data_IF_976900620437
#
_entry.id   IF_976900620437
#
_cell.length_a   1.000
_cell.length_b   1.000
_cell.length_c   1.000
_cell.angle_alpha   90.00
_cell.angle_beta   90.00
_cell.angle_gamma   90.00
#
_symmetry.space_group_name_H-M   'P 1'
#
loop_
_entity.id
_entity.type
_entity.pdbx_description
1 polymer ?
#
# COMPACT_ATOMS: atom_id res chain seq x y z
N UNK A 1 4.89 -4.19 -2.20
CA UNK A 1 6.08 -3.32 -2.46
C UNK A 1 6.18 -3.51 -3.81
N UNK A 2 6.25 -2.08 -4.88
CA UNK A 2 6.42 -2.07 -5.97
C UNK A 2 8.39 -2.15 -6.50
N UNK A 3 8.60 -2.70 -7.07
CA UNK A 3 10.26 -2.58 -7.47
C UNK A 3 10.50 -2.55 -9.27
N UNK A 4 10.13 -1.14 -9.63
CA UNK A 4 10.84 -0.95 -11.17
C UNK A 4 12.00 -1.18 -11.10
N UNK A 5 12.39 -1.27 -12.44
CA UNK A 5 14.08 -1.36 -12.57
C UNK A 5 13.83 -0.91 -14.03
N UNK A 6 14.16 0.72 -14.15
CA UNK A 6 14.52 1.29 -15.48
C UNK A 6 15.25 1.32 -16.18
N UNK A 7 15.25 1.00 -17.50
CA UNK A 7 16.07 0.80 -18.30
C UNK A 7 17.09 1.64 -18.42
N UNK A 8 18.71 1.15 -18.76
CA UNK A 8 19.80 1.55 -18.62
C UNK A 8 20.16 2.68 -19.84
N UNK A 9 20.57 4.00 -20.12
CA UNK A 9 21.15 5.19 -20.66
C UNK A 9 20.50 6.00 -20.60
N UNK A 10 20.74 7.06 -19.38
CA UNK A 10 20.40 8.37 -19.58
C UNK A 10 21.43 9.46 -18.90
N UNK A 11 22.57 9.96 -20.09
CA UNK A 11 24.00 10.83 -19.19
C UNK A 11 23.33 11.86 -18.63
N UNK A 12 24.43 11.98 -17.60
CA UNK A 12 24.19 12.93 -16.52
C UNK A 12 24.32 14.62 -17.22
N UNK A 13 23.18 15.18 -17.40
CA UNK A 13 23.34 16.84 -17.41
C UNK A 13 21.93 17.14 -17.33
N UNK A 14 21.44 17.67 -16.32
CA UNK A 14 20.32 18.61 -16.07
C UNK A 14 19.10 17.80 -15.35
N UNK A 15 19.46 17.20 -14.41
CA UNK A 15 18.65 17.12 -13.24
C UNK A 15 17.38 18.18 -12.98
N UNK A 16 17.58 19.75 -13.21
CA UNK A 16 16.51 20.64 -13.16
C UNK A 16 15.41 20.67 -14.15
N UNK A 17 16.00 20.23 -15.68
CA UNK A 17 15.22 20.38 -16.88
C UNK A 17 14.11 19.26 -16.72
N UNK A 18 14.87 18.16 -15.93
CA UNK A 18 13.60 16.51 -16.16
C UNK A 18 12.37 16.90 -15.06
N UNK A 19 12.64 17.77 -13.85
CA UNK A 19 12.02 18.18 -12.87
C UNK A 19 10.73 18.99 -13.25
N UNK A 20 10.91 19.57 -14.41
CA UNK A 20 10.26 21.47 -14.74
C UNK A 20 9.26 20.67 -15.92
N UNK A 21 9.92 19.68 -16.44
CA UNK A 21 8.67 19.15 -17.46
C UNK A 21 7.73 18.11 -17.12
N UNK A 22 7.93 17.94 -15.99
CA UNK A 22 6.82 17.02 -15.04
C UNK A 22 5.59 17.80 -14.37
N UNK A 23 6.11 18.88 -14.25
CA UNK A 23 4.63 20.17 -13.76
C UNK A 23 3.67 20.77 -15.43
N UNK A 24 4.52 19.94 -16.52
CA UNK A 24 3.87 20.25 -18.04
C UNK A 24 2.44 19.29 -17.70
N UNK A 25 1.05 20.31 -18.02
CA UNK A 25 -0.03 19.28 -18.44
C UNK A 25 0.07 18.48 -19.19
N UNK A 26 0.61 18.36 -20.02
CA UNK A 26 0.59 17.44 -21.27
C UNK A 26 1.35 16.26 -20.72
N UNK A 27 2.60 15.84 -19.22
CA UNK A 27 3.18 14.77 -18.88
C UNK A 27 2.29 14.52 -18.10
N UNK A 28 1.74 14.84 -17.51
CA UNK A 28 0.54 14.47 -16.56
C UNK A 28 -0.55 13.76 -17.13
N UNK A 29 -1.02 14.73 -18.45
CA UNK A 29 -1.90 13.95 -19.09
C UNK A 29 -1.50 12.38 -19.77
N UNK A 30 -0.45 12.45 -20.15
CA UNK A 30 0.30 11.04 -20.30
C UNK A 30 0.40 10.18 -19.34
N UNK A 31 0.23 10.42 -18.33
CA UNK A 31 0.16 9.54 -17.04
C UNK A 31 -1.15 8.82 -16.63
N UNK A 32 -2.44 9.87 -16.91
CA UNK A 32 -4.10 9.14 -17.26
C UNK A 32 -3.54 8.04 -18.30
N UNK A 33 -3.21 8.23 -19.02
CA UNK A 33 -3.40 7.20 -20.30
C UNK A 33 -2.65 6.02 -19.78
N UNK A 34 -3.47 4.83 -19.92
CA UNK A 34 -2.90 3.94 -19.64
C UNK A 34 -1.95 2.91 -20.44
N UNK A 35 -2.51 3.16 -21.52
CA UNK A 35 -1.72 2.61 -22.52
C UNK A 35 0.16 2.94 -22.70
N UNK A 36 0.23 4.40 -22.66
CA UNK A 36 1.05 4.85 -22.55
C UNK A 36 2.02 4.55 -21.01
N UNK A 37 1.31 4.72 -19.84
CA UNK A 37 1.80 4.10 -18.83
C UNK A 37 2.38 2.75 -18.76
N UNK A 38 1.67 1.92 -19.34
CA UNK A 38 2.20 0.24 -19.76
C UNK A 38 3.26 0.27 -20.09
N UNK A 39 3.73 1.41 -21.04
CA UNK A 39 5.29 1.43 -21.65
C UNK A 39 5.86 1.66 -21.09
N UNK A 40 5.86 2.42 -20.01
CA UNK A 40 7.24 2.77 -18.80
C UNK A 40 7.29 1.84 -17.96
N UNK A 41 5.98 1.23 -17.40
CA UNK A 41 5.92 0.58 -15.99
C UNK A 41 5.71 -1.11 -16.00
N UNK A 42 6.28 -1.86 -15.62
CA UNK A 42 6.38 -3.38 -15.78
C UNK A 42 6.15 -3.93 -14.61
N UNK A 43 4.74 -4.72 -14.05
CA UNK A 43 5.00 -5.33 -13.05
C UNK A 43 5.77 -6.34 -13.11
N UNK A 44 6.64 -6.74 -12.25
CA UNK A 44 7.86 -7.33 -11.91
C UNK A 44 7.47 -8.89 -10.77
N UNK A 45 7.12 -8.37 -9.30
CA UNK A 45 6.94 -9.24 -8.54
C UNK A 45 5.64 -8.49 -7.23
N UNK A 46 4.92 -9.15 -7.27
CA UNK A 46 3.90 -8.79 -6.30
C UNK A 46 3.52 -9.99 -5.02
N UNK A 47 3.66 -9.30 -3.57
CA UNK A 47 3.39 -10.04 -2.68
C UNK A 47 2.33 -9.94 -2.19
N UNK A 48 1.00 -10.65 -2.18
CA UNK A 48 -0.17 -10.12 -1.00
C UNK A 48 -0.10 -10.77 0.02
N UNK A 49 -0.66 -10.39 1.08
CA UNK A 49 -0.63 -10.56 2.75
C UNK A 49 -2.05 -11.68 2.68
N UNK A 50 -1.69 -12.46 3.66
CA UNK A 50 -2.46 -13.76 4.18
C UNK A 50 -3.21 -13.24 4.99
N UNK A 51 -2.62 -12.38 5.70
CA UNK A 51 -3.76 -12.50 7.23
C UNK A 51 -4.03 -11.03 7.43
N UNK A 52 -4.60 -10.11 7.61
CA UNK A 52 -4.88 -8.64 8.79
C UNK A 52 -4.13 -8.50 9.57
N UNK A 53 -3.38 -9.58 10.03
CA UNK A 53 -2.32 -9.05 11.23
C UNK A 53 -1.35 -8.73 10.99
N UNK A 54 -0.82 -9.32 10.00
CA UNK A 54 0.67 -9.65 9.00
C UNK A 54 0.41 -8.13 8.26
N UNK A 55 -0.63 -7.98 7.65
CA UNK A 55 -0.31 -6.48 6.75
C UNK A 55 -0.59 -5.72 8.03
N UNK A 56 -1.20 -5.33 8.73
CA UNK A 56 -1.25 -4.59 10.02
C UNK A 56 0.34 -4.49 10.69
N UNK A 57 0.77 -5.21 11.02
CA UNK A 57 2.31 -5.59 11.65
C UNK A 57 3.51 -4.53 10.46
N UNK A 58 3.12 -4.87 9.34
CA UNK A 58 4.30 -4.46 8.03
C UNK A 58 3.23 -2.86 7.97
N UNK A 59 2.78 -2.72 8.19
CA UNK A 59 1.81 -1.27 8.60
C UNK A 59 2.32 -0.25 9.39
N UNK A 60 2.60 -1.13 10.22
CA UNK A 60 3.03 -0.18 11.49
C UNK A 60 4.97 0.11 11.18
N UNK A 61 5.38 -0.81 10.58
CA UNK A 61 6.64 -0.70 10.46
C UNK A 61 7.42 0.23 9.40
N UNK A 62 6.58 -0.04 8.51
CA UNK A 62 6.39 1.63 7.17
C UNK A 62 6.16 3.10 8.09
N UNK A 63 4.99 2.97 8.59
CA UNK A 63 4.87 4.35 9.42
C UNK A 63 5.91 4.56 10.19
N UNK A 64 6.48 3.59 10.89
CA UNK A 64 8.07 4.18 12.06
C UNK A 64 8.89 4.21 11.02
N UNK A 65 8.85 4.00 9.89
CA UNK A 65 10.10 3.75 8.96
C UNK A 65 11.32 2.48 8.93
N UNK A 66 10.77 1.75 9.56
CA UNK A 66 11.20 0.64 9.72
C UNK A 66 11.09 -0.59 8.80
N UNK A 67 12.19 -1.76 8.25
CA UNK A 67 11.89 -2.30 7.37
C UNK A 67 11.12 -3.56 7.98
N UNK A 68 10.28 -4.13 7.54
CA UNK A 68 9.36 -5.81 7.71
C UNK A 68 10.47 -7.07 7.41
N UNK A 69 10.47 -7.74 7.88
CA UNK A 69 10.83 -9.05 7.68
C UNK A 69 10.58 -9.72 6.53
N UNK A 70 9.31 -9.71 6.30
CA UNK A 70 8.60 -9.90 4.79
C UNK A 70 8.88 -9.39 3.09
N UNK A 71 9.33 -7.99 3.85
CA UNK A 71 9.88 -6.98 2.64
C UNK A 71 11.10 -7.44 2.56
N UNK A 72 12.01 -7.35 4.03
CA UNK A 72 13.48 -7.91 3.36
C UNK A 72 13.29 -8.88 2.88
N UNK A 73 12.78 -10.40 2.86
CA UNK A 73 12.69 -11.39 2.04
C UNK A 73 12.28 -10.90 0.99
N UNK A 74 11.18 -10.25 0.23
CA UNK A 74 10.93 -9.74 -0.43
C UNK A 74 11.72 -9.36 -1.55
N UNK A 75 12.79 -7.82 -1.08
CA UNK A 75 13.49 -7.07 -1.74
C UNK A 75 14.85 -8.09 -2.31
N UNK A 76 15.23 -9.32 -1.14
CA UNK A 76 16.07 -10.00 -1.38
C UNK A 76 16.15 -10.96 -2.08
N UNK A 77 14.30 -11.30 -2.65
CA UNK A 77 14.17 -12.12 -3.71
C UNK A 77 14.35 -12.16 -4.79
N UNK A 78 13.98 -10.44 -5.30
CA UNK A 78 13.59 -9.55 -6.44
C UNK A 78 14.51 -8.80 -6.87
N UNK A 79 15.70 -8.69 -6.14
CA UNK A 79 16.49 -7.36 -6.32
C UNK A 79 17.85 -8.27 -6.71
N UNK A 80 18.43 -8.15 -7.80
CA UNK A 80 19.66 -8.74 -8.11
C UNK A 80 20.51 -7.62 -7.39
N UNK A 81 21.57 -8.79 -6.50
CA UNK A 81 22.40 -8.21 -6.27
C UNK A 81 23.57 -7.68 -7.04
N UNK A 82 24.15 -6.43 -7.11
CA UNK A 82 24.86 -5.52 -7.61
C UNK A 82 26.00 -6.64 -7.84
N UNK A 83 26.34 -7.12 -8.77
CA UNK A 83 27.79 -7.80 -9.28
C UNK A 83 28.48 -6.41 -9.75
N UNK A 84 29.94 -6.64 -9.20
CA UNK A 84 31.30 -5.73 -9.60
C UNK A 84 31.34 -5.91 -10.93
N UNK A 85 30.80 -4.46 -11.50
CA UNK A 85 30.66 -4.01 -13.04
C UNK A 85 29.55 -3.87 -13.39
N UNK A 86 27.60 -4.05 -12.71
CA UNK A 86 26.72 -3.90 -13.40
C UNK A 86 25.98 -2.73 -12.61
N UNK A 87 25.56 -2.04 -13.71
CA UNK A 87 24.79 -0.38 -12.83
C UNK A 87 24.02 -0.80 -11.56
N UNK A 88 24.38 0.20 -10.84
CA UNK A 88 23.61 -0.34 -9.30
C UNK A 88 22.40 -0.41 -9.68
N UNK A 89 21.56 -1.27 -9.06
CA UNK A 89 20.16 -1.00 -8.91
C UNK A 89 19.62 0.37 -7.91
N UNK A 90 19.04 1.45 -8.71
CA UNK A 90 18.28 2.12 -7.82
C UNK A 90 16.59 1.90 -7.58
N UNK A 91 16.36 1.47 -6.74
CA UNK A 91 15.34 1.55 -6.00
C UNK A 91 14.36 2.46 -5.67
N UNK A 92 12.90 3.16 -6.15
CA UNK A 92 12.19 4.17 -5.75
C UNK A 92 11.49 4.19 -4.95
N UNK A 93 11.85 4.69 -3.75
CA UNK A 93 10.61 4.51 -2.30
C UNK A 93 9.69 5.85 -2.43
N UNK A 94 8.57 5.61 -1.38
CA UNK A 94 7.47 6.92 -1.53
C UNK A 94 7.86 7.69 0.17
N UNK A 95 9.38 6.75 0.69
CA UNK A 95 9.41 7.89 2.11
C UNK A 95 10.85 7.31 2.12
N UNK A 96 11.19 8.69 2.72
CA UNK A 96 12.80 8.78 2.86
C UNK A 96 13.31 8.17 3.83
N UNK A 97 12.75 8.07 4.96
CA UNK A 97 12.84 7.26 6.65
C UNK A 97 13.17 5.38 6.27
N UNK A 98 12.23 5.25 5.27
CA UNK A 98 11.75 3.69 4.72
C UNK A 98 13.15 3.55 3.68
N UNK A 99 13.66 4.06 3.22
CA UNK A 99 14.49 4.09 2.10
C UNK A 99 15.98 4.42 2.61
N UNK A 100 16.32 5.17 3.59
CA UNK A 100 17.13 4.95 4.17
C UNK A 100 17.78 3.69 5.29
N UNK A 101 16.06 3.17 6.06
CA UNK A 101 16.45 1.83 6.51
C UNK A 101 16.66 0.57 5.51
N UNK A 102 15.79 0.97 4.29
CA UNK A 102 16.74 0.02 3.32
C UNK A 102 18.06 0.07 2.78
N UNK A 103 18.64 1.28 2.57
CA UNK A 103 20.14 1.24 2.43
C UNK A 103 20.73 0.65 3.49
N UNK A 104 20.63 0.74 4.64
CA UNK A 104 21.59 0.69 5.58
C UNK A 104 20.97 -1.11 5.86
N UNK A 105 20.53 -1.70 5.57
CA UNK A 105 20.15 -2.63 6.01
C UNK A 105 20.59 -3.72 4.66
N UNK A 106 20.52 -3.61 3.26
CA UNK A 106 20.47 -4.12 1.95
C UNK A 106 21.32 -3.68 1.41
N UNK A 107 21.74 -2.03 1.25
CA UNK A 107 23.07 -2.11 0.86
C UNK A 107 22.28 -1.49 -0.57
N UNK A 108 21.51 -1.08 -1.15
CA UNK A 108 20.87 -0.64 -2.15
C UNK A 108 20.73 0.75 -2.23
N UNK A 109 20.95 1.62 -3.45
CA UNK A 109 20.77 2.73 -3.49
C UNK A 109 19.42 3.63 -3.48
N UNK A 110 18.34 4.29 -2.62
CA UNK A 110 17.02 4.22 -3.03
C UNK A 110 17.07 5.78 -3.33
N UNK A 111 15.98 6.39 -4.14
CA UNK A 111 15.76 7.57 -4.58
C UNK A 111 14.51 7.54 -4.37
N UNK A 112 14.30 9.08 -4.24
CA UNK A 112 13.34 9.43 -3.04
C UNK A 112 12.43 10.75 -4.00
N UNK A 113 13.25 11.32 -5.44
CA UNK A 113 12.88 12.03 -6.40
C UNK A 113 11.29 12.45 -6.74
N UNK A 114 10.97 13.48 -6.92
CA UNK A 114 9.87 13.32 -7.32
C UNK A 114 9.15 13.02 -8.54
N UNK A 115 10.26 12.68 -9.43
CA UNK A 115 10.02 11.91 -10.53
C UNK A 115 9.37 10.14 -10.18
N UNK A 116 9.76 9.86 -9.05
CA UNK A 116 9.22 8.81 -8.63
C UNK A 116 8.22 8.51 -7.73
N UNK A 117 7.88 10.08 -7.12
CA UNK A 117 6.55 10.14 -6.45
C UNK A 117 5.35 9.99 -7.55
N UNK A 118 5.67 11.03 -8.66
CA UNK A 118 4.98 10.83 -9.77
C UNK A 118 4.78 9.39 -10.05
N UNK A 119 5.84 8.70 -10.82
CA UNK A 119 5.47 6.83 -11.16
C UNK A 119 4.65 6.60 -10.20
N UNK A 120 5.19 6.62 -8.84
CA UNK A 120 4.34 5.38 -7.57
C UNK A 120 2.70 6.03 -7.62
N UNK A 121 2.33 7.48 -8.18
CA UNK A 121 1.00 8.57 -8.26
C UNK A 121 0.48 7.87 -9.81
N UNK A 122 0.97 7.67 -10.76
CA UNK A 122 0.58 6.54 -11.86
C UNK A 122 0.19 5.00 -11.53
N UNK A 123 0.97 4.79 -11.20
CA UNK A 123 1.17 3.26 -10.29
C UNK A 123 -0.19 3.08 -9.45
N UNK A 124 -0.74 3.91 -8.12
CA UNK A 124 -1.64 4.19 -7.49
C UNK A 124 -2.78 4.20 -8.25
N UNK A 125 -2.66 5.40 -9.32
CA UNK A 125 -4.41 5.51 -10.07
C UNK A 125 -4.33 4.11 -11.57
N UNK A 126 -3.61 3.88 -11.66
CA UNK A 126 -3.88 2.55 -12.57
C UNK A 126 -4.10 1.11 -11.90
N UNK A 127 -3.71 0.71 -10.39
CA UNK A 127 -3.44 -0.12 -9.96
C UNK A 127 -4.43 -1.26 -9.86
N UNK A 128 -5.63 -1.42 -9.95
CA UNK A 128 -6.79 -2.17 -10.78
C UNK A 128 -6.16 -2.58 -12.09
N UNK A 129 -5.77 -2.06 -13.09
CA UNK A 129 -6.00 -2.60 -14.47
C UNK A 129 -4.20 -3.22 -14.84
N UNK A 130 -3.15 -3.04 -13.57
CA UNK A 130 -1.91 -3.23 -13.30
C UNK A 130 -1.95 -4.88 -13.31
N UNK A 131 -2.66 -5.22 -12.17
CA UNK A 131 -2.20 -6.45 -11.60
C UNK A 131 -3.43 -7.76 -12.67
N UNK A 132 -2.94 -8.35 -12.94
CA UNK A 132 -3.12 -9.40 -13.84
C UNK A 132 -4.04 -10.72 -12.33
N UNK A 133 -5.11 -10.39 -11.66
CA UNK A 133 -5.81 -11.53 -10.84
C UNK A 133 -6.41 -10.60 -9.98
N UNK A 134 -5.99 -9.14 -9.55
CA UNK A 134 -7.20 -8.42 -8.92
C UNK A 134 -8.25 -7.76 -9.81
N UNK A 135 -9.02 -8.70 -10.64
CA UNK A 135 -10.25 -8.03 -11.01
C UNK A 135 -11.39 -7.42 -10.64
N UNK A 136 -11.33 -7.58 -9.02
CA UNK A 136 -12.55 -7.23 -8.56
C UNK A 136 -12.07 -5.48 -8.30
N UNK A 137 -12.66 -4.60 -8.43
CA UNK A 137 -12.05 -3.38 -7.19
C UNK A 137 -12.95 -3.49 -6.01
N UNK A 138 -13.91 -4.26 -5.68
CA UNK A 138 -14.77 -4.02 -4.44
C UNK A 138 -13.70 -4.59 -3.45
N UNK A 139 -12.80 -5.46 -3.95
CA UNK A 139 -11.88 -6.22 -2.74
C UNK A 139 -10.61 -5.89 -2.47
N UNK A 140 -10.46 -4.48 -3.65
CA UNK A 140 -9.37 -3.89 -2.55
C UNK A 140 -10.17 -3.21 -1.79
N UNK A 141 -11.06 -2.32 -1.94
CA UNK A 141 -12.21 -1.35 -1.19
C UNK A 141 -12.24 -1.99 -0.20
N UNK A 142 -12.64 -3.35 0.25
CA UNK A 142 -13.09 -3.95 1.27
C UNK A 142 -11.48 -4.19 2.06
N UNK A 143 -10.52 -4.93 1.15
CA UNK A 143 -9.46 -5.07 1.95
C UNK A 143 -8.84 -3.87 2.23
N UNK A 144 -8.48 -2.43 2.25
CA UNK A 144 -8.86 -1.43 2.72
C UNK A 144 -9.39 -0.77 3.91
N UNK A 145 -10.65 -1.10 3.23
CA UNK A 145 -11.77 -0.76 4.60
C UNK A 145 -11.37 -1.61 6.00
N UNK A 146 -10.93 -2.72 5.82
CA UNK A 146 -11.05 -3.63 6.92
C UNK A 146 -9.92 -3.36 7.82
N UNK A 147 -8.67 -2.87 6.75
CA UNK A 147 -7.67 -2.67 7.49
C UNK A 147 -7.47 -1.36 8.50
N UNK A 148 -8.08 -0.12 7.97
CA UNK A 148 -8.45 0.89 8.31
C UNK A 148 -9.13 0.45 9.41
N UNK A 149 -10.33 0.02 9.89
CA UNK A 149 -10.80 -0.18 11.21
C UNK A 149 -10.24 -1.01 12.31
N UNK A 150 -9.31 -1.60 11.63
CA UNK A 150 -8.40 -2.77 12.25
C UNK A 150 -7.58 -1.53 13.38
N UNK A 151 -6.90 -0.83 12.07
CA UNK A 151 -5.80 0.11 12.70
C UNK A 151 -6.45 1.20 13.74
N UNK A 152 -8.03 1.95 13.11
CA UNK A 152 -8.42 2.73 13.95
C UNK A 152 -9.27 2.00 15.27
N UNK A 153 -9.40 0.98 15.35
CA UNK A 153 -9.74 0.61 16.89
C UNK A 153 -8.34 -0.09 17.93
N UNK A 154 -7.31 -0.28 16.93
CA UNK A 154 -6.29 -0.73 17.88
C UNK A 154 -5.55 0.63 18.85
N UNK A 155 -5.76 1.55 17.69
CA UNK A 155 -4.69 3.42 17.77
C UNK A 155 -5.95 3.66 18.74
N UNK A 156 -7.28 3.53 18.53
CA UNK A 156 -8.18 4.44 20.04
C UNK A 156 -8.67 3.97 21.09
N UNK A 157 -7.79 2.04 21.18
CA UNK A 157 -8.62 1.56 22.18
C UNK A 157 -10.07 1.58 22.28
N UNK A 158 -10.63 1.65 21.40
CA UNK A 158 -12.50 1.42 21.66
C UNK A 158 -12.63 0.27 22.20
N UNK A 159 -13.41 1.05 23.65
CA UNK A 159 -14.01 0.01 24.34
C UNK A 159 -15.28 -0.15 23.85
N UNK A 160 -15.78 -1.40 24.41
CA UNK A 160 -17.54 -2.09 24.09
C UNK A 160 -18.12 -1.74 24.76
N UNK A 161 -17.97 -0.05 24.77
CA UNK A 161 -18.90 1.06 25.82
C UNK A 161 -20.21 0.97 25.23
N UNK A 162 -20.48 0.56 23.66
CA UNK A 162 -21.86 0.28 23.60
C UNK A 162 -22.39 -1.30 23.49
N UNK A 163 -21.40 -2.18 24.44
CA UNK A 163 -22.65 -3.41 24.35
C UNK A 163 -23.30 -3.67 25.86
N UNK A 164 -22.80 -2.99 26.94
CA UNK A 164 -24.05 -2.65 27.91
C UNK A 164 -24.99 -2.59 27.66
N UNK A 165 -25.44 -0.74 26.97
CA UNK A 165 -26.82 -0.38 26.73
C UNK A 165 -27.56 -1.37 25.66
N UNK A 166 -26.61 -1.88 24.59
CA UNK A 166 -27.25 -2.96 23.40
C UNK A 166 -27.57 -4.34 24.45
N UNK A 167 -26.95 -4.58 25.04
CA UNK A 167 -28.06 -6.07 26.01
C UNK A 167 -28.90 -5.87 26.60
N UNK A 168 -28.46 -4.57 27.29
CA UNK A 168 -29.71 -4.10 28.22
C UNK A 168 -31.60 -3.89 27.61
N UNK A 169 -31.01 -3.38 26.32
CA UNK A 169 -32.08 -3.08 25.74
C UNK A 169 -32.64 -4.28 24.75
N UNK A 170 -31.95 -5.08 24.80
CA UNK A 170 -32.11 -6.67 24.00
C UNK A 170 -32.82 -7.30 25.39
N UNK A 171 -32.20 -7.17 26.48
CA UNK A 171 -33.21 -7.79 27.77
C UNK A 171 -34.40 -7.28 27.70
N UNK A 172 -34.72 -5.89 27.35
CA UNK A 172 -35.95 -5.43 28.24
C UNK A 172 -36.95 -5.43 26.33
N UNK A 173 -36.31 -5.82 25.58
CA UNK A 173 -37.17 -6.62 24.49
C UNK A 173 -38.22 -7.37 24.16
N UNK A 174 -36.69 -8.52 24.64
CA UNK A 174 -37.52 -9.73 25.01
C UNK A 174 -38.42 -10.05 26.24
N UNK A 175 -38.31 -9.13 27.28
CA UNK A 175 -39.36 -9.06 28.33
C UNK A 175 -40.95 -8.70 28.27
N UNK A 176 -40.89 -7.84 27.00
CA UNK A 176 -42.09 -7.47 26.27
C UNK A 176 -42.46 -8.02 25.78
N UNK A 177 -41.46 -8.88 25.03
CA UNK A 177 -42.09 -9.74 23.53
C UNK A 177 -43.06 -10.96 25.22
N UNK A 178 -41.95 -11.90 25.66
CA UNK A 178 -42.27 -12.60 26.47
C UNK A 178 -44.09 -12.49 27.05
N UNK A 179 -44.12 -11.03 27.71
CA UNK A 179 -45.54 -10.63 27.88
C UNK A 179 -46.71 -10.45 26.95
N UNK A 180 -46.38 -10.16 26.02
CA UNK A 180 -46.64 -10.07 24.56
C UNK A 180 -47.56 -11.78 24.27
N UNK A 181 -46.29 -12.47 23.91
CA UNK A 181 -46.95 -13.90 23.42
C UNK A 181 -47.67 -15.04 24.55
N UNK A 182 -47.51 -14.17 25.93
CA UNK A 182 -48.10 -14.97 26.84
C UNK A 182 -49.34 -14.82 27.13
N UNK A 183 -49.23 -13.22 27.08
CA UNK A 183 -51.16 -12.67 26.69
C UNK A 183 -51.87 -13.10 25.50
N UNK A 184 -51.35 -13.49 24.33
CA UNK A 184 -52.11 -14.45 23.35
C UNK A 184 -52.65 -16.08 23.62
N UNK A 185 -51.82 -16.72 24.01
CA UNK A 185 -51.67 -17.93 24.29
C UNK A 185 -52.68 -18.24 25.59
N UNK A 186 -53.10 -17.37 26.05
CA UNK A 186 -54.46 -17.18 27.17
C UNK A 186 -55.56 -16.88 26.33
#
# INVERSE_FOLDING_TARGET
MFSLRAPVDMDCSEPQFEEVAIFMPEVQNSILDISKFRSVVFLHAFHPFETVNEAYDNMQCIMKGKLHMDLHIFLENNVPKAKKGKQSVVLGVSDTALGTSITDTLGIACNTSGVVLEVIRGIRFHFPKLIKGYKDQATIDRSQLGLSHHYARIKLKVKFDRLVPETVDMSDQLNKDINTLGSRVR
#
